data_IF_844783528877
#
_entry.id   IF_844783528877
#
_cell.length_a   1.000
_cell.length_b   1.000
_cell.length_c   1.000
_cell.angle_alpha   90.00
_cell.angle_beta   90.00
_cell.angle_gamma   90.00
#
_symmetry.space_group_name_H-M   'P 1'
#
loop_
_entity.id
_entity.type
_entity.pdbx_description
1 polymer ?
#
# COMPACT_ATOMS: atom_id res chain seq x y z
N UNK A 1 11.79 2.43 -28.33
CA UNK A 1 12.48 3.93 -27.71
C UNK A 1 13.63 3.64 -26.89
N UNK A 2 14.60 4.86 -27.15
CA UNK A 2 15.85 4.58 -26.03
C UNK A 2 15.94 5.58 -24.89
N UNK A 3 15.33 5.47 -23.40
CA UNK A 3 15.27 6.34 -22.83
C UNK A 3 16.68 6.64 -22.27
N UNK A 4 16.57 7.72 -21.98
CA UNK A 4 18.18 8.38 -21.19
C UNK A 4 18.18 8.68 -19.61
N UNK A 5 16.59 8.62 -19.17
CA UNK A 5 16.33 8.37 -18.13
C UNK A 5 15.34 7.85 -17.61
N UNK A 6 15.62 6.62 -16.79
CA UNK A 6 14.84 5.99 -16.07
C UNK A 6 14.52 5.78 -14.29
N UNK A 7 13.19 5.23 -13.88
CA UNK A 7 12.58 5.44 -12.73
C UNK A 7 11.62 4.10 -13.04
N UNK A 8 11.37 4.49 -11.36
CA UNK A 8 9.87 3.51 -11.06
C UNK A 8 8.93 4.46 -9.72
N UNK A 9 7.62 4.56 -10.09
CA UNK A 9 6.98 5.34 -9.37
C UNK A 9 6.17 3.97 -8.30
N UNK A 10 6.22 4.19 -6.95
CA UNK A 10 6.05 3.10 -6.29
C UNK A 10 4.67 3.99 -4.98
N UNK A 11 3.69 2.85 -4.76
CA UNK A 11 2.83 3.31 -3.40
C UNK A 11 1.75 2.01 -3.47
N UNK A 12 2.24 0.73 -3.14
CA UNK A 12 2.86 0.15 -4.26
C UNK A 12 2.85 0.46 -5.60
N UNK A 13 3.00 -0.34 -6.53
CA UNK A 13 3.52 0.02 -7.91
C UNK A 13 2.21 0.91 -8.48
N UNK A 14 2.27 2.28 -9.17
CA UNK A 14 1.30 2.86 -9.54
C UNK A 14 1.38 2.83 -11.02
N UNK A 15 0.32 2.60 -11.23
CA UNK A 15 0.04 1.87 -12.73
C UNK A 15 -0.29 2.53 -13.49
N UNK A 16 -0.20 3.49 -15.04
CA UNK A 16 -1.01 3.71 -15.92
C UNK A 16 -0.92 5.70 -15.60
N UNK A 17 0.72 6.17 -14.68
CA UNK A 17 0.34 7.62 -14.27
C UNK A 17 1.72 8.11 -15.66
N UNK A 18 1.51 9.29 -15.61
CA UNK A 18 2.61 10.14 -16.48
C UNK A 18 2.87 11.34 -15.83
N UNK A 19 4.61 11.05 -15.70
CA UNK A 19 5.27 11.96 -14.89
C UNK A 19 5.72 13.00 -15.89
N UNK A 20 5.95 13.78 -15.38
CA UNK A 20 7.00 15.53 -15.85
C UNK A 20 7.90 15.97 -15.11
N UNK A 21 8.99 16.85 -15.62
CA UNK A 21 9.70 17.66 -14.64
C UNK A 21 9.53 18.86 -14.78
N UNK A 22 9.43 19.21 -13.50
CA UNK A 22 8.73 20.93 -12.69
C UNK A 22 10.26 21.37 -13.00
N UNK A 23 9.78 22.70 -13.75
CA UNK A 23 11.37 23.08 -14.12
C UNK A 23 11.45 24.76 -13.09
N UNK A 24 9.89 25.27 -12.96
CA UNK A 24 10.28 26.51 -12.28
C UNK A 24 9.67 26.22 -10.95
N UNK A 25 9.47 25.28 -10.37
CA UNK A 25 8.68 24.76 -9.24
C UNK A 25 6.90 25.17 -9.22
N UNK A 26 6.63 25.37 -10.10
CA UNK A 26 5.47 25.48 -9.76
C UNK A 26 4.15 24.80 -9.41
N UNK A 27 4.65 23.84 -9.59
CA UNK A 27 3.74 22.40 -9.15
C UNK A 27 2.77 21.96 -10.41
N UNK A 28 2.65 23.05 -11.62
CA UNK A 28 2.21 22.55 -12.88
C UNK A 28 2.94 21.98 -13.67
N UNK A 29 2.21 21.57 -14.63
CA UNK A 29 2.55 21.19 -16.27
C UNK A 29 2.46 22.59 -16.95
N UNK A 30 3.82 22.84 -17.22
CA UNK A 30 4.19 23.37 -18.26
C UNK A 30 4.57 23.22 -19.98
N UNK A 31 3.79 24.15 -20.68
CA UNK A 31 4.07 23.61 -22.24
C UNK A 31 5.55 23.08 -22.52
N UNK A 32 6.29 22.49 -22.78
CA UNK A 32 7.67 22.10 -23.53
C UNK A 32 8.24 21.30 -22.12
N UNK A 33 7.54 21.43 -20.73
CA UNK A 33 7.91 20.54 -20.18
C UNK A 33 8.91 18.93 -20.18
N UNK A 34 9.67 18.31 -20.32
CA UNK A 34 9.84 16.76 -20.40
C UNK A 34 8.52 16.37 -19.92
N UNK A 35 8.51 14.99 -20.50
CA UNK A 35 7.13 14.13 -19.98
C UNK A 35 7.75 12.61 -19.83
N UNK A 36 7.53 12.17 -18.83
CA UNK A 36 7.97 10.13 -19.07
C UNK A 36 7.37 9.37 -20.17
N UNK A 37 7.06 8.02 -20.05
CA UNK A 37 6.50 7.44 -20.63
C UNK A 37 5.22 7.20 -19.58
N UNK A 38 4.38 5.87 -19.97
CA UNK A 38 3.13 5.63 -19.01
C UNK A 38 3.81 4.85 -18.13
N UNK A 39 3.23 4.84 -16.70
CA UNK A 39 4.03 3.80 -15.84
C UNK A 39 3.56 2.34 -16.40
N UNK A 40 4.66 1.23 -16.00
CA UNK A 40 3.98 -0.07 -16.43
C UNK A 40 3.25 -0.96 -15.25
N UNK A 41 2.90 -2.29 -15.20
CA UNK A 41 2.44 -2.86 -13.99
C UNK A 41 3.40 -3.15 -12.98
N UNK A 42 5.19 -2.59 -13.22
CA UNK A 42 5.94 -1.87 -12.23
C UNK A 42 6.61 -0.97 -11.83
N UNK A 43 5.46 -0.17 -12.23
CA UNK A 43 5.59 1.77 -11.90
C UNK A 43 6.71 1.95 -12.56
N UNK A 44 7.49 1.14 -13.31
CA UNK A 44 8.82 1.12 -14.95
C UNK A 44 8.24 2.63 -15.00
N UNK A 45 8.99 3.94 -15.39
CA UNK A 45 8.86 5.04 -16.47
C UNK A 45 10.36 5.38 -16.63
N UNK A 46 10.14 6.38 -18.13
CA UNK A 46 11.78 6.43 -18.20
C UNK A 46 10.97 8.08 -19.27
N UNK A 47 12.08 8.96 -19.66
CA UNK A 47 12.04 10.23 -20.42
C UNK A 47 12.95 9.72 -21.81
N UNK A 48 12.81 10.24 -22.78
CA UNK A 48 13.69 9.94 -23.98
C UNK A 48 14.50 11.29 -24.06
N UNK A 49 15.20 12.11 -23.27
CA UNK A 49 15.43 13.49 -22.63
C UNK A 49 15.89 13.28 -21.65
N UNK A 50 17.45 13.68 -21.19
CA UNK A 50 18.37 14.43 -20.10
C UNK A 50 17.67 14.62 -18.97
N UNK A 51 17.24 14.36 -18.03
CA UNK A 51 16.80 14.88 -16.76
C UNK A 51 17.74 16.22 -16.39
N UNK A 52 17.05 17.33 -16.09
CA UNK A 52 18.08 18.13 -15.49
C UNK A 52 18.13 18.24 -13.65
N UNK A 53 19.64 17.79 -13.27
CA UNK A 53 20.15 18.16 -11.82
C UNK A 53 19.05 18.91 -10.87
N UNK A 54 18.88 18.52 -9.80
CA UNK A 54 17.96 19.10 -9.21
C UNK A 54 16.45 19.50 -9.29
N UNK A 55 16.45 19.03 -10.59
CA UNK A 55 14.91 19.58 -10.62
C UNK A 55 13.99 18.22 -9.89
N UNK A 56 12.51 18.77 -9.98
CA UNK A 56 11.58 18.02 -9.28
C UNK A 56 11.08 16.93 -10.46
N UNK A 57 10.66 15.85 -10.13
CA UNK A 57 9.85 14.77 -10.58
C UNK A 57 8.21 14.98 -10.37
N UNK A 58 7.19 15.09 -11.28
CA UNK A 58 6.23 15.29 -10.37
C UNK A 58 4.53 14.03 -11.59
N UNK A 59 3.80 13.82 -10.64
CA UNK A 59 2.39 13.17 -11.52
C UNK A 59 2.18 14.45 -11.93
N UNK A 60 1.99 13.78 -13.55
CA UNK A 60 1.36 14.71 -14.63
C UNK A 60 -0.36 14.21 -14.90
N UNK A 61 -0.60 12.99 -15.48
CA UNK A 61 -1.62 12.17 -15.18
C UNK A 61 -1.84 11.30 -14.05
N UNK A 62 -2.58 11.20 -12.94
CA UNK A 62 -3.00 10.23 -12.10
C UNK A 62 -3.31 8.55 -12.58
N UNK A 63 -2.53 7.76 -11.94
CA UNK A 63 -2.08 6.33 -11.99
C UNK A 63 -3.40 6.07 -11.12
N UNK A 64 -3.08 4.52 -10.99
CA UNK A 64 -3.61 3.85 -10.56
C UNK A 64 -2.67 2.70 -8.87
N UNK A 65 -3.02 2.83 -8.07
CA UNK A 65 -2.48 1.64 -6.95
C UNK A 65 -3.96 0.71 -6.57
N UNK A 66 -3.72 -0.58 -6.50
CA UNK A 66 -4.39 -1.38 -6.48
C UNK A 66 -5.88 -1.17 -7.10
N UNK A 67 -5.82 -0.60 -8.68
CA UNK A 67 -6.65 -0.64 -9.01
C UNK A 67 -7.37 0.85 -9.11
N UNK A 68 -7.44 1.44 -7.99
CA UNK A 68 -8.10 2.81 -7.31
C UNK A 68 -6.74 4.20 -7.82
N UNK A 69 -7.58 5.01 -8.27
CA UNK A 69 -6.60 6.35 -8.63
C UNK A 69 -6.13 6.50 -7.30
N UNK A 70 -5.01 6.67 -7.95
CA UNK A 70 -4.02 7.44 -6.95
C UNK A 70 -4.12 9.14 -6.93
N UNK A 71 -4.43 9.29 -5.57
CA UNK A 71 -4.75 10.74 -5.27
C UNK A 71 -3.70 11.63 -4.91
N UNK A 72 -2.19 11.42 -4.43
CA UNK A 72 -1.64 11.99 -4.47
C UNK A 72 -0.63 12.42 -5.27
N UNK A 73 -0.38 13.70 -4.93
CA UNK A 73 1.08 14.34 -5.95
C UNK A 73 2.49 14.10 -5.50
N UNK A 74 2.56 12.86 -5.20
CA UNK A 74 3.96 12.58 -4.80
C UNK A 74 5.39 12.67 -5.97
N UNK A 75 6.22 13.25 -5.43
CA UNK A 75 7.54 13.39 -6.41
C UNK A 75 8.58 13.12 -5.79
N UNK A 76 9.97 13.37 -6.31
CA UNK A 76 11.43 13.41 -6.20
C UNK A 76 12.54 14.14 -6.72
N UNK A 77 13.43 14.24 -6.55
CA UNK A 77 14.22 15.09 -6.69
C UNK A 77 15.33 14.45 -8.01
N UNK A 78 15.65 14.92 -9.25
CA UNK A 78 16.49 14.63 -9.76
C UNK A 78 18.19 15.02 -9.63
N UNK A 79 18.45 13.67 -9.71
CA UNK A 79 20.12 13.79 -8.46
C UNK A 79 21.09 14.43 -9.66
N UNK A 80 22.66 14.18 -8.95
CA UNK A 80 23.39 15.50 -9.45
C UNK A 80 23.88 15.07 -10.84
N UNK A 81 23.51 13.21 -11.36
CA UNK A 81 23.69 12.85 -12.70
C UNK A 81 23.00 13.05 -13.57
N UNK A 82 21.61 13.85 -13.24
CA UNK A 82 20.27 13.71 -14.16
C UNK A 82 19.59 12.19 -14.39
N UNK A 83 20.29 11.51 -12.95
CA UNK A 83 19.39 10.18 -12.63
C UNK A 83 17.74 10.21 -11.91
N UNK A 84 17.08 9.75 -11.55
CA UNK A 84 16.22 9.18 -10.94
C UNK A 84 15.41 7.48 -10.68
N UNK A 85 15.80 7.51 -9.60
CA UNK A 85 15.69 5.84 -9.00
C UNK A 85 14.51 5.81 -8.92
N UNK A 86 13.64 6.50 -7.90
CA UNK A 86 12.69 5.95 -7.67
C UNK A 86 11.71 7.34 -7.38
N UNK A 87 10.16 7.40 -6.98
CA UNK A 87 9.15 8.16 -7.12
C UNK A 87 8.43 7.82 -6.12
N UNK A 88 8.48 7.94 -5.22
CA UNK A 88 7.68 7.33 -3.74
C UNK A 88 7.32 8.60 -2.92
N UNK A 89 6.29 8.23 -2.29
CA UNK A 89 5.74 9.27 -0.67
C UNK A 89 7.33 9.70 -0.27
N UNK A 90 8.28 8.79 0.34
CA UNK A 90 9.28 9.09 0.83
C UNK A 90 10.31 9.82 0.46
N UNK A 91 10.40 9.64 -0.75
CA UNK A 91 11.46 10.67 -2.01
C UNK A 91 10.29 12.62 -1.52
N UNK A 92 9.46 12.21 -1.74
CA UNK A 92 8.49 13.48 -1.45
C UNK A 92 8.66 14.45 -0.56
N UNK A 93 9.21 13.64 0.60
CA UNK A 93 10.45 14.59 1.82
C UNK A 93 11.24 15.30 1.28
N UNK A 94 12.19 14.11 0.16
CA UNK A 94 13.52 14.51 -0.26
C UNK A 94 12.70 16.39 -1.19
N UNK A 95 11.89 16.13 -1.99
CA UNK A 95 11.65 17.60 -2.84
C UNK A 95 10.88 18.92 -1.80
N UNK A 96 10.71 18.74 -0.49
CA UNK A 96 10.35 19.38 0.50
C UNK A 96 12.07 19.89 1.21
N UNK A 97 12.95 19.37 0.47
CA UNK A 97 14.37 19.54 1.30
C UNK A 97 14.77 19.04 2.41
N UNK A 98 14.38 17.66 2.78
CA UNK A 98 14.55 16.90 3.78
C UNK A 98 15.73 16.03 3.19
N UNK A 99 16.77 15.67 4.00
CA UNK A 99 18.03 14.73 3.96
C UNK A 99 17.09 13.19 4.42
N UNK A 100 17.82 12.21 3.77
CA UNK A 100 17.54 11.15 3.78
C UNK A 100 17.40 10.48 5.16
N UNK A 101 18.62 11.08 6.14
CA UNK A 101 18.80 10.95 7.43
C UNK A 101 17.33 11.49 8.37
N UNK A 102 17.01 12.45 8.08
CA UNK A 102 15.69 13.40 8.21
C UNK A 102 14.66 12.75 8.35
N UNK A 103 14.42 11.77 7.21
CA UNK A 103 13.11 11.29 6.76
C UNK A 103 13.30 9.74 7.88
N UNK A 104 14.41 9.29 7.80
CA UNK A 104 14.43 8.30 8.40
C UNK A 104 14.55 8.31 10.33
N UNK A 105 15.05 9.36 10.74
CA UNK A 105 14.66 9.98 12.27
C UNK A 105 13.56 10.47 12.40
N UNK A 106 12.51 11.01 11.38
CA UNK A 106 11.07 10.99 11.49
C UNK A 106 10.37 9.66 11.93
N UNK A 107 10.52 8.68 10.89
CA UNK A 107 9.78 7.91 11.12
C UNK A 107 9.94 6.62 12.52
N UNK A 108 11.53 6.78 12.62
CA UNK A 108 12.56 5.99 13.83
C UNK A 108 11.85 6.61 15.23
N UNK A 109 11.62 7.75 14.96
CA UNK A 109 11.09 8.42 16.36
C UNK A 109 9.66 7.93 16.37
N UNK A 110 8.70 7.74 15.53
CA UNK A 110 7.34 7.70 15.37
C UNK A 110 7.18 6.30 15.53
N UNK A 111 7.84 5.77 14.94
CA UNK A 111 8.22 3.81 15.85
C UNK A 111 8.16 3.96 17.35
N UNK A 112 9.15 4.29 17.97
CA UNK A 112 9.87 5.01 19.25
C UNK A 112 8.18 5.22 20.24
N UNK A 113 8.06 6.25 19.37
CA UNK A 113 6.46 6.49 20.30
C UNK A 113 5.45 5.82 20.55
N UNK A 114 5.15 5.37 18.91
CA UNK A 114 4.63 3.98 18.93
C UNK A 114 4.78 2.38 20.01
N UNK A 115 6.07 2.64 20.40
CA UNK A 115 6.21 1.60 21.44
C UNK A 115 7.17 0.35 19.81
N UNK A 116 7.41 0.58 19.18
CA UNK A 116 7.89 -0.22 17.96
C UNK A 116 9.42 0.03 17.82
N UNK A 117 9.81 0.06 19.01
CA UNK A 117 11.51 0.23 18.77
C UNK A 117 12.28 -0.84 18.28
N UNK A 118 11.44 -2.14 17.90
CA UNK A 118 12.06 -3.35 16.92
C UNK A 118 11.93 -2.78 15.21
N UNK A 119 11.21 -2.14 15.00
CA UNK A 119 11.10 -1.43 13.99
C UNK A 119 11.95 -0.42 13.46
N UNK A 120 12.92 -0.02 13.02
CA UNK A 120 13.56 0.66 12.39
C UNK A 120 13.96 0.98 10.74
N UNK A 121 14.33 2.00 10.23
CA UNK A 121 14.68 2.14 8.76
C UNK A 121 16.12 3.22 8.52
N UNK A 122 17.15 2.84 7.79
CA UNK A 122 17.99 3.59 7.71
C UNK A 122 17.59 4.82 6.64
N UNK A 123 18.79 5.61 6.04
CA UNK A 123 18.67 6.76 5.29
C UNK A 123 18.67 5.86 3.66
N UNK A 124 19.46 4.70 3.58
CA UNK A 124 19.66 4.51 2.01
C UNK A 124 18.05 3.75 1.36
N UNK A 125 17.44 3.25 2.63
CA UNK A 125 16.06 3.16 2.33
C UNK A 125 15.03 3.64 1.51
N UNK A 126 15.12 5.16 1.82
CA UNK A 126 14.00 6.04 1.39
C UNK A 126 14.34 6.29 -0.19
N UNK A 127 15.63 5.72 -0.37
CA UNK A 127 15.75 5.80 -2.44
C UNK A 127 15.89 4.16 -2.84
N UNK A 128 15.19 3.29 -2.42
CA UNK A 128 15.14 1.71 -2.60
C UNK A 128 13.54 1.93 -2.97
N UNK A 129 13.13 0.90 -4.08
CA UNK A 129 12.15 0.35 -4.08
C UNK A 129 11.53 -0.50 -3.45
N UNK A 130 10.52 -0.30 -2.41
CA UNK A 130 9.99 -1.02 -1.37
C UNK A 130 9.56 -2.02 -2.14
N UNK A 131 9.79 -2.45 -3.16
CA UNK A 131 8.85 -3.89 -3.73
C UNK A 131 9.88 -4.62 -4.50
N UNK A 132 11.28 -4.31 -4.82
CA UNK A 132 12.09 -4.97 -5.17
C UNK A 132 12.64 -6.00 -4.66
N UNK A 133 13.65 -6.95 -5.30
CA UNK A 133 13.94 -8.32 -4.37
C UNK A 133 12.71 -9.08 -4.48
N UNK A 134 11.50 -9.72 -5.27
CA UNK A 134 10.52 -10.17 -5.61
C UNK A 134 9.87 -9.99 -4.36
N UNK A 135 9.40 -9.37 -3.61
CA UNK A 135 8.81 -9.06 -2.38
C UNK A 135 7.23 -9.60 -2.77
N UNK A 136 6.76 -9.19 -3.54
CA UNK A 136 5.05 -9.55 -3.70
C UNK A 136 4.78 -11.05 -3.81
N UNK A 137 6.08 -12.27 -4.48
CA UNK A 137 5.99 -13.48 -4.48
C UNK A 137 6.95 -14.40 -3.62
N UNK A 138 6.96 -13.66 -2.29
CA UNK A 138 6.99 -13.91 -1.21
C UNK A 138 6.17 -15.06 -0.31
N UNK A 139 6.22 -16.38 -0.14
CA UNK A 139 5.55 -16.62 0.84
C UNK A 139 5.65 -16.03 2.46
N UNK A 140 4.72 -16.89 3.43
CA UNK A 140 5.10 -16.93 4.63
C UNK A 140 6.49 -17.39 5.27
N UNK A 141 7.21 -18.49 4.30
CA UNK A 141 8.35 -18.75 4.93
C UNK A 141 9.11 -18.35 4.36
N UNK A 142 9.80 -17.26 3.53
CA UNK A 142 10.33 -16.92 2.93
C UNK A 142 10.51 -15.14 3.01
N UNK A 143 9.24 -14.81 3.87
CA UNK A 143 8.89 -13.31 4.04
C UNK A 143 9.72 -13.51 5.65
N UNK A 144 10.46 -12.18 5.35
CA UNK A 144 11.36 -11.43 6.95
C UNK A 144 10.96 -10.35 7.05
N UNK A 145 11.12 -10.07 8.22
CA UNK A 145 10.32 -8.60 8.76
C UNK A 145 10.74 -7.17 8.23
N UNK A 146 12.74 -7.50 7.79
CA UNK A 146 13.27 -6.40 6.74
C UNK A 146 12.89 -6.43 5.67
N UNK A 147 11.84 -7.29 4.55
CA UNK A 147 11.22 -7.27 3.55
C UNK A 147 10.05 -6.71 3.78
N UNK A 148 9.83 -6.60 5.11
CA UNK A 148 8.15 -5.57 5.01
C UNK A 148 8.52 -4.08 5.61
N UNK A 149 9.73 -3.89 6.30
CA UNK A 149 10.35 -2.46 6.64
C UNK A 149 9.94 -1.70 5.82
N UNK A 150 10.34 -1.55 3.98
CA UNK A 150 10.47 -0.60 3.21
C UNK A 150 9.35 -0.77 2.59
N UNK A 151 8.43 -1.63 2.63
CA UNK A 151 7.12 -0.95 2.13
C UNK A 151 5.73 -0.41 3.31
N UNK A 152 6.35 -1.03 4.75
CA UNK A 152 5.80 -0.29 5.79
C UNK A 152 5.89 1.05 5.79
N UNK A 153 7.80 1.46 5.62
CA UNK A 153 7.99 3.03 5.86
C UNK A 153 7.19 3.43 4.47
N UNK A 154 6.99 3.13 3.63
CA UNK A 154 6.25 3.80 2.03
C UNK A 154 4.81 4.50 2.47
N UNK A 155 4.36 3.48 3.12
CA UNK A 155 3.06 3.12 3.26
C UNK A 155 2.29 4.39 4.46
N UNK A 156 3.51 4.20 5.46
CA UNK A 156 3.37 5.28 6.23
C UNK A 156 3.73 6.47 5.95
N UNK A 157 4.09 7.15 4.83
CA UNK A 157 4.69 7.99 4.48
C UNK A 157 3.62 8.66 3.60
N UNK A 158 3.03 7.69 2.80
CA UNK A 158 1.84 7.78 2.29
C UNK A 158 0.62 8.37 3.02
N UNK A 159 0.52 7.88 4.43
CA UNK A 159 -1.02 8.21 5.20
C UNK A 159 -0.48 9.63 5.88
N UNK A 160 0.96 9.63 6.30
CA UNK A 160 1.31 11.19 6.94
C UNK A 160 1.23 12.82 6.12
N UNK A 161 1.72 12.27 4.23
CA UNK A 161 1.55 13.01 3.58
C UNK A 161 -0.13 13.54 3.74
N UNK A 162 -0.87 12.00 2.67
CA UNK A 162 -2.20 12.45 2.85
C UNK A 162 -2.77 13.17 4.14
N UNK A 163 -2.88 13.09 5.51
CA UNK A 163 -3.62 14.14 6.51
C UNK A 163 -2.61 14.49 6.42
N UNK A 164 -1.52 15.15 6.54
CA UNK A 164 -0.75 16.52 6.23
C UNK A 164 -1.71 17.83 5.27
N UNK A 165 -1.94 16.73 4.06
CA UNK A 165 -2.43 17.64 2.77
C UNK A 165 -3.99 17.93 3.14
N UNK A 166 -5.02 17.73 4.69
CA UNK A 166 -5.85 18.43 5.23
C UNK A 166 -5.59 19.52 5.77
N UNK A 167 -4.30 19.95 5.91
CA UNK A 167 -4.44 21.42 6.65
C UNK A 167 -3.13 22.21 5.64
N UNK A 168 -3.46 23.69 5.54
CA UNK A 168 -2.79 24.17 4.24
C UNK A 168 -1.33 24.35 4.66
N UNK A 169 -1.52 25.05 5.95
CA UNK A 169 -0.13 25.10 7.57
C UNK A 169 0.89 24.17 7.13
N UNK A 170 0.45 22.42 7.74
CA UNK A 170 0.79 21.45 7.26
C UNK A 170 1.96 21.32 6.09
N UNK A 171 1.14 21.68 4.84
CA UNK A 171 1.44 21.97 3.62
C UNK A 171 2.65 22.56 3.40
N UNK A 172 2.60 23.77 4.11
CA UNK A 172 3.22 25.17 3.80
C UNK A 172 4.76 24.51 4.58
N UNK A 173 4.88 23.89 5.97
CA UNK A 173 5.94 23.60 6.09
C UNK A 173 7.32 23.15 5.48
N UNK A 174 8.08 23.73 5.66
CA UNK A 174 9.49 23.81 4.82
C UNK A 174 10.37 22.90 5.69
N UNK A 175 11.17 22.16 5.17
CA UNK A 175 12.15 20.90 5.28
C UNK A 175 12.22 20.91 7.09
N UNK A 176 12.94 21.72 7.15
CA UNK A 176 13.08 22.30 8.83
C UNK A 176 12.40 22.35 9.46
N UNK A 177 11.26 22.83 9.28
CA UNK A 177 9.96 22.60 10.27
C UNK A 177 9.14 21.66 10.72
N UNK A 178 9.27 21.04 8.98
CA UNK A 178 8.60 19.52 8.71
C UNK A 178 9.63 18.64 9.56
N UNK A 179 11.14 18.48 10.02
CA UNK A 179 11.62 17.85 10.49
C UNK A 179 11.90 17.92 12.04
N UNK A 180 12.04 19.12 12.24
CA UNK A 180 11.45 19.82 13.97
C UNK A 180 9.82 18.80 14.40
N UNK A 181 9.02 19.01 13.21
CA UNK A 181 7.60 18.79 13.94
C UNK A 181 7.43 17.55 13.97
N UNK A 182 8.35 16.21 13.41
CA UNK A 182 8.46 15.05 12.98
C UNK A 182 9.12 14.36 13.89
N UNK A 183 10.54 15.16 14.11
CA UNK A 183 11.37 14.16 15.34
C UNK A 183 10.76 14.47 16.64
N UNK A 184 10.05 15.55 16.92
CA UNK A 184 9.58 16.36 18.35
C UNK A 184 8.52 15.22 18.84
N UNK A 185 8.66 14.44 19.77
CA UNK A 185 7.09 14.04 20.50
C UNK A 185 6.38 14.89 20.62
N UNK A 186 5.06 14.35 20.17
CA UNK A 186 4.00 15.35 21.06
C UNK A 186 3.40 16.34 19.79
N UNK A 187 4.50 16.80 19.10
CA UNK A 187 4.21 17.82 17.94
C UNK A 187 3.22 17.43 16.55
N UNK A 188 2.83 18.14 15.71
CA UNK A 188 1.71 17.57 14.66
C UNK A 188 2.04 16.72 13.64
N UNK A 189 3.32 16.89 13.09
CA UNK A 189 4.18 15.73 11.94
C UNK A 189 3.95 14.41 12.55
N UNK A 190 4.80 14.05 14.12
CA UNK A 190 5.26 13.19 14.54
C UNK A 190 4.32 12.57 15.23
N UNK A 191 2.94 13.16 15.87
CA UNK A 191 1.59 12.52 16.08
C UNK A 191 1.08 11.64 14.99
N UNK A 192 1.16 12.38 14.08
CA UNK A 192 0.66 11.94 12.62
C UNK A 192 1.17 10.49 12.38
N UNK A 193 2.53 10.86 12.04
CA UNK A 193 3.57 9.31 11.91
C UNK A 193 3.32 8.55 12.95
N UNK A 194 3.29 8.83 14.08
CA UNK A 194 3.07 7.82 15.45
C UNK A 194 2.38 6.68 15.16
N UNK A 195 0.73 7.36 14.70
CA UNK A 195 -0.73 6.70 14.37
C UNK A 195 -0.41 5.63 12.60
N UNK A 196 0.18 6.53 11.87
CA UNK A 196 0.72 5.66 10.65
C UNK A 196 1.40 4.37 10.69
N UNK A 197 2.28 4.52 11.64
CA UNK A 197 3.32 3.65 11.73
C UNK A 197 2.90 2.57 12.77
N UNK A 198 2.24 2.95 13.87
CA UNK A 198 1.37 2.03 14.32
C UNK A 198 0.10 1.21 13.70
N UNK A 199 -0.23 1.97 13.08
CA UNK A 199 -1.46 1.11 12.21
C UNK A 199 -1.00 0.35 11.21
N UNK A 200 0.19 0.67 10.40
CA UNK A 200 0.69 -0.23 9.20
C UNK A 200 1.64 -1.17 10.20
N UNK A 201 1.97 -0.99 10.95
CA UNK A 201 2.46 -2.11 11.58
C UNK A 201 1.77 -3.56 12.22
N UNK A 202 0.77 -3.24 12.64
CA UNK A 202 -0.43 -3.53 12.94
C UNK A 202 -1.30 -4.08 11.67
N UNK A 203 -1.42 -3.73 10.54
CA UNK A 203 -2.24 -4.03 9.42
C UNK A 203 -1.29 -5.08 8.23
N UNK A 204 0.24 -4.76 8.39
CA UNK A 204 1.08 -5.16 7.21
C UNK A 204 2.18 -6.03 7.81
N UNK A 205 2.11 -7.34 8.81
CA UNK A 205 3.19 -8.30 9.39
C UNK A 205 3.02 -9.53 8.87
N UNK A 206 3.74 -10.32 9.10
CA UNK A 206 4.15 -12.33 8.65
C UNK A 206 2.85 -13.25 9.67
N UNK A 207 2.44 -12.37 10.63
CA UNK A 207 1.50 -13.06 11.69
C UNK A 207 0.15 -13.13 10.55
N UNK A 208 -0.16 -11.86 10.43
CA UNK A 208 -1.78 -11.88 9.15
C UNK A 208 -1.38 -12.27 8.60
N UNK A 209 -0.85 -12.48 7.94
CA UNK A 209 -0.35 -13.62 6.06
C UNK A 209 -0.68 -14.99 6.34
N UNK A 210 0.38 -15.11 7.98
CA UNK A 210 0.08 -16.79 8.74
C UNK A 210 -1.28 -17.60 9.13
N UNK A 211 -1.98 -15.53 9.60
CA UNK A 211 -3.45 -16.08 9.99
C UNK A 211 -4.36 -16.76 8.56
N UNK A 212 -4.04 -15.53 7.66
CA UNK A 212 -4.73 -16.08 6.30
C UNK A 212 -4.66 -17.17 5.66
N UNK A 213 -3.52 -17.60 5.83
CA UNK A 213 -2.92 -18.56 5.33
C UNK A 213 -3.56 -19.95 6.09
N UNK A 214 -3.62 -20.12 7.35
CA UNK A 214 -4.20 -20.62 8.24
C UNK A 214 -5.99 -21.56 8.32
N UNK A 215 -6.46 -20.00 7.86
CA UNK A 215 -7.44 -20.14 7.35
C UNK A 215 -8.07 -20.65 5.65
N UNK A 216 -7.41 -20.38 4.55
CA UNK A 216 -7.01 -21.00 3.58
C UNK A 216 -6.27 -22.47 3.75
N UNK A 217 -5.94 -23.06 4.59
CA UNK A 217 -5.52 -24.55 4.94
C UNK A 217 -6.36 -25.22 5.47
N UNK A 218 -7.40 -24.73 6.39
CA UNK A 218 -8.59 -25.28 6.46
C UNK A 218 -9.75 -25.23 5.93
N UNK A 219 -9.95 -24.17 4.78
CA UNK A 219 -10.69 -24.68 3.89
C UNK A 219 -10.01 -25.39 3.06
N UNK A 220 -8.58 -25.62 2.53
CA UNK A 220 -8.40 -26.92 1.82
C UNK A 220 -8.79 -28.21 2.37
N UNK A 221 -8.64 -28.63 3.67
CA UNK A 221 -8.83 -29.50 4.43
C UNK A 221 -10.09 -30.06 4.05
N UNK A 222 -10.76 -28.60 4.57
CA UNK A 222 -12.31 -29.13 4.16
C UNK A 222 -12.72 -29.70 3.17
N UNK A 223 -12.36 -28.81 1.73
CA UNK A 223 -12.73 -29.64 0.64
C UNK A 223 -12.02 -31.26 -0.05
N UNK A 224 -10.94 -30.89 0.82
CA UNK A 224 -10.47 -32.37 0.42
C UNK A 224 -11.31 -33.56 1.18
N UNK A 225 -11.60 -33.28 2.46
CA UNK A 225 -12.74 -34.39 3.20
C UNK A 225 -14.01 -34.42 2.60
N UNK A 226 -14.09 -33.44 1.97
CA UNK A 226 -15.79 -33.29 0.73
C UNK A 226 -15.83 -34.14 -0.09
N UNK A 227 -14.35 -34.10 -1.09
CA UNK A 227 -14.55 -34.91 -1.99
C UNK A 227 -13.73 -35.78 -1.77
N UNK A 228 -13.01 -36.79 -1.01
CA UNK A 228 -12.92 -38.09 -0.36
C UNK A 228 -14.36 -38.87 -0.46
N UNK A 229 -15.06 -37.87 0.20
CA UNK A 229 -16.20 -38.33 1.23
C UNK A 229 -17.32 -38.68 0.03
N UNK A 230 -17.05 -37.91 -1.18
CA UNK A 230 -17.90 -37.96 -2.44
C UNK A 230 -17.58 -39.48 -2.77
N UNK A 231 -16.38 -39.96 -2.66
CA UNK A 231 -16.33 -41.24 -3.42
C UNK A 231 -15.36 -40.68 -4.52
N UNK A 232 -15.67 -39.53 -5.12
CA UNK A 232 -14.97 -39.51 -6.25
C UNK A 232 -13.57 -39.35 -6.90
N UNK A 233 -12.96 -38.95 -5.57
CA UNK A 233 -11.42 -39.28 -5.55
C UNK A 233 -10.36 -39.26 -4.31
N UNK A 234 -9.39 -40.13 -4.52
CA UNK A 234 -8.68 -40.67 -3.09
C UNK A 234 -8.29 -39.73 -2.62
N UNK A 235 -7.97 -39.53 -0.94
CA UNK A 235 -6.80 -38.61 -0.66
C UNK A 235 -5.99 -37.97 -1.08
N UNK A 236 -5.11 -38.68 -2.11
CA UNK A 236 -3.35 -38.03 -2.96
C UNK A 236 -4.35 -36.64 -4.03
N UNK A 237 -5.24 -37.86 -4.71
CA UNK A 237 -5.82 -37.26 -5.81
C UNK A 237 -6.87 -35.70 -5.67
N UNK A 238 -7.53 -35.81 -4.42
CA UNK A 238 -8.07 -34.91 -3.78
C UNK A 238 -6.81 -33.74 -3.15
N UNK A 239 -6.04 -34.14 -2.64
CA UNK A 239 -4.77 -32.94 -2.36
C UNK A 239 -4.24 -32.36 -3.17
N UNK A 240 -4.21 -33.06 -4.17
CA UNK A 240 -3.38 -32.24 -5.51
C UNK A 240 -3.91 -31.40 -6.35
N UNK A 241 -5.58 -32.10 -6.53
CA UNK A 241 -6.62 -31.27 -7.31
C UNK A 241 -7.17 -29.93 -6.70
N UNK A 242 -6.93 -30.31 -4.97
CA UNK A 242 -6.46 -28.81 -4.51
C UNK A 242 -5.74 -27.82 -4.32
N UNK A 243 -4.57 -28.13 -4.22
CA UNK A 243 -3.39 -27.55 -4.26
C UNK A 243 -3.12 -26.77 -5.47
N UNK A 244 -3.76 -27.41 -6.23
CA UNK A 244 -3.62 -26.47 -7.73
C UNK A 244 -4.53 -25.74 -7.72
N UNK A 245 -5.81 -25.69 -7.41
CA UNK A 245 -6.72 -24.68 -7.03
C UNK A 245 -6.73 -23.50 -6.17
N UNK A 246 -6.12 -23.94 -5.23
CA UNK A 246 -5.33 -22.49 -4.06
C UNK A 246 -4.08 -22.43 -3.49
N UNK A 247 -3.55 -21.83 -4.31
CA UNK A 247 -1.94 -21.46 -4.40
C UNK A 247 -2.09 -20.89 -2.93
N UNK A 248 -0.86 -21.06 -2.53
CA UNK A 248 -0.43 -20.38 -1.08
C UNK A 248 -0.28 -19.05 -0.93
N UNK A 249 -0.93 -18.04 0.33
CA UNK A 249 -1.04 -16.60 -0.26
C UNK A 249 0.70 -16.19 -0.26
N UNK A 250 0.78 -14.67 -0.60
CA UNK A 250 1.89 -14.75 -0.66
C UNK A 250 1.98 -13.28 0.35
N UNK A 251 3.34 -12.50 0.38
CA UNK A 251 3.06 -10.68 0.47
C UNK A 251 2.33 -10.37 -0.70
N UNK A 252 2.24 -10.29 -1.46
CA UNK A 252 1.22 -9.26 -2.36
C UNK A 252 -0.43 -9.02 -1.84
N UNK A 253 -0.50 -10.55 -0.91
CA UNK A 253 -2.10 -10.39 -0.30
C UNK A 253 -2.49 -9.06 1.01
N UNK A 254 -1.14 -9.20 1.74
CA UNK A 254 -0.71 -8.54 2.73
C UNK A 254 -0.64 -6.74 2.31
N UNK A 255 0.26 -6.48 1.30
CA UNK A 255 0.54 -5.09 0.44
C UNK A 255 -1.28 -4.89 0.45
N UNK A 256 -2.03 -5.58 -0.16
CA UNK A 256 -3.20 -5.24 -1.08
C UNK A 256 -3.88 -4.89 0.37
N UNK A 257 -4.11 -5.23 1.89
CA UNK A 257 -4.42 -5.18 2.62
C UNK A 257 -4.14 -3.85 3.15
N UNK A 258 -2.86 -3.79 3.83
CA UNK A 258 -2.65 -2.84 4.46
C UNK A 258 -2.52 -1.53 3.00
N UNK A 259 -2.67 -1.56 2.18
CA UNK A 259 -3.10 -0.36 1.32
C UNK A 259 -4.81 -0.10 1.59
N UNK A 260 -5.53 -0.78 1.26
CA UNK A 260 -6.90 -0.43 1.83
C UNK A 260 -6.89 0.12 3.28
N UNK A 261 -6.29 -0.46 4.52
CA UNK A 261 -6.34 0.41 5.84
C UNK A 261 -5.78 1.23 5.32
N UNK A 262 -4.88 1.46 5.45
CA UNK A 262 -3.83 2.80 5.34
C UNK A 262 -4.56 3.94 4.33
N UNK A 263 -5.20 3.88 3.32
CA UNK A 263 -6.40 4.75 2.15
C UNK A 263 -7.61 5.36 3.47
N UNK A 264 -7.77 4.26 3.90
CA UNK A 264 -9.29 4.66 4.99
C UNK A 264 -8.68 5.30 5.66
N UNK A 265 -7.65 5.13 6.97
CA UNK A 265 -7.23 5.80 7.56
C UNK A 265 -6.97 7.31 7.65
N UNK A 266 -5.97 7.37 6.45
CA UNK A 266 -6.06 8.42 5.88
C UNK A 266 -6.59 9.21 5.17
N UNK A 267 -7.51 9.07 4.80
CA UNK A 267 -8.86 9.93 4.41
C UNK A 267 -9.59 10.35 5.55
N UNK A 268 -10.18 9.22 6.51
CA UNK A 268 -10.43 9.89 8.07
C UNK A 268 -9.90 10.82 8.23
N UNK A 269 -8.53 10.82 8.63
CA UNK A 269 -7.81 12.03 9.09
C UNK A 269 -7.53 13.03 8.08
N UNK A 270 -7.13 12.85 6.73
CA UNK A 270 -7.46 14.23 5.90
C UNK A 270 -8.79 14.35 6.16
N UNK A 271 -10.05 14.04 6.17
CA UNK A 271 -11.48 14.53 5.62
C UNK A 271 -11.56 15.53 7.22
N UNK A 272 -11.31 14.74 8.02
CA UNK A 272 -11.38 15.20 9.47
C UNK A 272 -10.51 16.67 9.34
N UNK A 273 -9.71 16.79 9.25
CA UNK A 273 -8.46 17.82 9.61
C UNK A 273 -8.94 18.76 8.48
N UNK A 274 -9.42 18.57 7.59
CA UNK A 274 -9.63 19.56 6.49
C UNK A 274 -11.31 20.08 7.22
N UNK A 275 -11.93 19.53 7.83
CA UNK A 275 -13.62 20.22 8.20
C UNK A 275 -13.26 20.69 9.12
N UNK A 276 -12.52 20.71 10.27
CA UNK A 276 -12.40 21.16 11.64
C UNK A 276 -11.90 22.11 11.53
N UNK A 277 -12.57 23.35 12.13
CA UNK A 277 -11.96 24.59 11.95
C UNK A 277 -10.76 25.12 13.37
N UNK A 278 -10.29 26.24 13.48
CA UNK A 278 -9.35 26.87 14.24
C UNK A 278 -7.76 25.66 13.96
N UNK A 279 -7.13 26.45 14.86
CA UNK A 279 -5.87 26.67 14.85
C UNK A 279 -5.37 24.70 14.47
N UNK A 280 -3.88 24.46 13.71
CA UNK A 280 -3.53 22.82 13.43
C UNK A 280 -3.22 21.84 14.42
N UNK A 281 -2.97 22.72 15.03
CA UNK A 281 -3.41 21.89 16.76
C UNK A 281 -4.58 20.89 17.33
N UNK A 282 -5.30 22.11 16.96
CA UNK A 282 -7.03 21.36 16.95
C UNK A 282 -7.14 20.30 16.28
N UNK A 283 -6.82 20.70 14.62
CA UNK A 283 -7.35 20.37 13.57
C UNK A 283 -6.70 18.55 13.36
N UNK A 284 -5.19 18.32 14.15
CA UNK A 284 -4.56 17.46 14.14
C UNK A 284 -5.16 16.55 15.04
N UNK A 285 -5.02 17.07 16.16
CA UNK A 285 -5.45 16.83 17.42
C UNK A 285 -6.42 15.69 16.75
N UNK A 286 -8.04 16.30 16.47
CA UNK A 286 -9.18 15.96 16.09
C UNK A 286 -8.97 14.84 15.43
N UNK A 287 -8.52 15.31 14.16
CA UNK A 287 -8.56 14.00 12.89
C UNK A 287 -7.80 12.77 13.60
N UNK A 288 -6.22 13.12 14.60
CA UNK A 288 -6.17 11.93 14.94
C UNK A 288 -7.05 11.24 15.99
N UNK A 289 -7.69 12.16 16.73
CA UNK A 289 -8.84 11.42 17.55
C UNK A 289 -9.44 10.47 16.65
N UNK A 290 -10.22 10.95 15.37
CA UNK A 290 -11.10 10.19 14.85
C UNK A 290 -10.32 9.30 14.01
N UNK A 291 -9.10 9.07 13.57
CA UNK A 291 -8.65 7.85 12.98
C UNK A 291 -8.56 6.73 14.72
N UNK A 292 -8.07 6.89 15.83
CA UNK A 292 -8.27 6.25 16.81
C UNK A 292 -9.69 5.61 16.92
N UNK A 293 -10.36 6.50 17.02
CA UNK A 293 -12.21 5.87 17.17
C UNK A 293 -12.41 4.79 16.00
N UNK A 294 -11.75 5.18 14.46
CA UNK A 294 -11.60 4.01 13.82
C UNK A 294 -10.53 3.22 13.23
N UNK A 295 -10.09 3.17 14.14
CA UNK A 295 -8.98 2.23 13.77
C UNK A 295 -9.29 0.35 14.71
N UNK A 296 -10.00 0.50 15.52
CA UNK A 296 -10.21 -0.95 15.85
C UNK A 296 -11.53 -1.89 15.25
N UNK A 297 -12.21 -0.95 14.42
CA UNK A 297 -12.97 -1.33 13.74
C UNK A 297 -12.60 -1.87 12.37
N UNK A 298 -11.66 -1.23 11.65
CA UNK A 298 -10.90 -1.68 10.62
C UNK A 298 -9.84 -2.56 11.06
N UNK A 299 -8.83 -2.51 11.76
CA UNK A 299 -8.28 -3.55 12.65
C UNK A 299 -9.27 -5.01 12.61
N UNK A 300 -10.13 -4.87 12.88
CA UNK A 300 -10.60 -6.42 13.14
C UNK A 300 -11.38 -6.93 11.84
N UNK A 301 -11.48 -6.08 11.10
CA UNK A 301 -12.08 -6.85 9.65
C UNK A 301 -10.76 -6.99 8.68
N UNK A 302 -9.64 -6.87 9.16
CA UNK A 302 -8.30 -6.98 8.48
C UNK A 302 -8.09 -9.03 8.00
N UNK A 303 -8.42 -9.90 8.90
CA UNK A 303 -8.36 -11.12 8.50
C UNK A 303 -9.48 -11.47 7.27
N UNK A 304 -10.86 -10.67 7.51
CA UNK A 304 -11.60 -10.96 6.57
C UNK A 304 -11.59 -10.21 5.25
N UNK A 305 -10.82 -9.09 5.27
CA UNK A 305 -10.56 -8.38 4.19
C UNK A 305 -9.61 -9.20 3.24
N UNK A 306 -8.23 -9.52 3.93
CA UNK A 306 -7.22 -10.88 3.43
C UNK A 306 -7.92 -12.14 3.12
N UNK A 307 -9.03 -12.48 3.36
CA UNK A 307 -9.46 -13.96 2.74
C UNK A 307 -10.64 -13.23 1.03
N UNK A 308 -10.95 -12.41 1.55
CA UNK A 308 -11.68 -11.25 -0.02
C UNK A 308 -10.34 -11.33 -0.70
N UNK A 309 -9.29 -10.47 -0.85
CA UNK A 309 -8.61 -10.06 -1.49
C UNK A 309 -8.03 -11.91 -1.94
N UNK A 310 -7.78 -12.81 -1.21
CA UNK A 310 -7.02 -13.78 -1.73
C UNK A 310 -7.94 -14.65 -2.46
N UNK A 311 -9.28 -14.49 -2.15
CA UNK A 311 -10.41 -14.80 -3.80
C UNK A 311 -10.89 -14.23 -4.67
N UNK A 312 -10.35 -12.88 -4.91
CA UNK A 312 -10.50 -12.28 -5.79
C UNK A 312 -8.65 -12.03 -6.78
N UNK A 313 -8.21 -12.19 -6.08
CA UNK A 313 -6.25 -12.66 -6.70
C UNK A 313 -6.79 -13.75 -7.35
N UNK A 314 -6.91 -14.96 -6.57
CA UNK A 314 -6.73 -16.44 -7.49
C UNK A 314 -7.96 -16.93 -7.83
N UNK A 315 -8.69 -16.13 -8.29
CA UNK A 315 -10.69 -16.12 -8.97
C UNK A 315 -10.42 -17.20 -10.00
N UNK A 316 -9.16 -17.19 -10.76
CA UNK A 316 -9.20 -17.97 -11.72
C UNK A 316 -8.42 -20.01 -11.49
N UNK A 317 -7.94 -19.42 -10.52
CA UNK A 317 -7.28 -20.86 -9.69
C UNK A 317 -8.64 -21.99 -8.66
N UNK A 318 -9.46 -20.62 -8.61
CA UNK A 318 -10.57 -20.92 -7.53
C UNK A 318 -11.56 -21.65 -8.83
N UNK A 319 -12.06 -20.87 -10.01
CA UNK A 319 -13.00 -21.73 -11.02
C UNK A 319 -12.92 -22.99 -11.11
N UNK A 320 -11.79 -23.49 -10.58
CA UNK A 320 -11.66 -25.05 -11.04
C UNK A 320 -12.10 -25.96 -10.28
N UNK A 321 -12.78 -25.29 -8.98
CA UNK A 321 -13.39 -25.67 -7.94
C UNK A 321 -15.28 -25.72 -8.26
N UNK A 322 -15.47 -24.78 -9.53
CA UNK A 322 -16.88 -24.69 -10.31
C UNK A 322 -17.42 -26.33 -10.45
N UNK A 323 -16.84 -26.65 -10.73
CA UNK A 323 -17.04 -28.47 -11.57
C UNK A 323 -16.09 -29.12 -11.70
N UNK A 324 -15.90 -29.59 -10.08
CA UNK A 324 -15.30 -30.68 -9.79
C UNK A 324 -16.37 -32.04 -10.21
N UNK A 325 -16.76 -32.12 -11.26
CA UNK A 325 -17.40 -33.35 -11.42
C UNK A 325 -18.81 -33.37 -11.03
N UNK A 326 -19.55 -34.11 -11.75
CA UNK A 326 -21.02 -34.43 -11.38
C UNK A 326 -22.02 -33.03 -10.33
N UNK A 327 -21.59 -32.10 -11.43
CA UNK A 327 -22.40 -30.99 -10.66
C UNK A 327 -22.33 -30.23 -9.22
N UNK A 328 -21.30 -30.81 -8.64
CA UNK A 328 -20.79 -30.38 -7.32
C UNK A 328 -19.97 -28.92 -7.22
N UNK A 329 -20.91 -28.26 -6.26
CA UNK A 329 -20.64 -26.48 -6.57
C UNK A 329 -19.27 -26.33 -5.29
N UNK A 330 -18.10 -26.58 -5.26
CA UNK A 330 -17.35 -26.56 -4.39
C UNK A 330 -16.92 -25.05 -3.54
N UNK A 331 -17.31 -24.23 -4.52
CA UNK A 331 -16.91 -22.51 -4.12
C UNK A 331 -18.06 -22.53 -3.01
N UNK A 332 -18.85 -22.36 -2.30
CA UNK A 332 -20.17 -22.92 -1.59
C UNK A 332 -19.32 -23.10 -0.05
N UNK A 333 -18.53 -24.06 -0.64
CA UNK A 333 -18.13 -24.73 1.17
C UNK A 333 -16.69 -24.26 1.10
N UNK A 334 -16.47 -23.09 0.77
CA UNK A 334 -15.44 -22.13 1.30
C UNK A 334 -15.85 -21.04 2.04
N UNK A 335 -14.69 -20.32 3.03
CA UNK A 335 -14.88 -19.52 4.01
C UNK A 335 -16.09 -18.40 3.36
N UNK A 336 -16.70 -17.83 3.52
CA UNK A 336 -17.91 -16.89 3.29
C UNK A 336 -17.13 -15.33 2.72
N UNK A 337 -15.83 -15.21 3.41
CA UNK A 337 -15.26 -13.85 2.51
C UNK A 337 -14.35 -14.78 1.39
N UNK A 338 -13.98 -15.59 1.25
CA UNK A 338 -13.45 -16.23 -0.11
C UNK A 338 -14.31 -16.27 -1.30
N UNK A 339 -15.36 -16.72 -0.98
CA UNK A 339 -16.33 -16.65 -1.57
C UNK A 339 -17.06 -14.94 -2.19
N UNK A 340 -16.69 -14.21 -1.37
CA UNK A 340 -17.18 -12.67 -1.56
C UNK A 340 -15.97 -12.20 -2.06
N UNK A 341 -14.81 -12.55 -2.31
CA UNK A 341 -13.49 -11.83 -3.26
C UNK A 341 -13.57 -12.79 -3.99
N UNK A 342 -13.55 -14.22 -4.78
CA UNK A 342 -13.98 -15.24 -5.67
C UNK A 342 -15.36 -14.27 -7.08
N UNK A 343 -16.31 -13.94 -6.35
CA UNK A 343 -17.67 -13.49 -6.75
C UNK A 343 -17.80 -11.95 -7.18
N UNK A 344 -16.78 -10.62 -6.23
CA UNK A 344 -16.04 -9.80 -6.70
C UNK A 344 -15.47 -9.79 -7.78
N UNK A 345 -14.35 -10.65 -8.21
CA UNK A 345 -13.82 -10.46 -9.22
C UNK A 345 -14.76 -11.17 -10.62
N UNK A 346 -15.37 -11.95 -10.00
CA UNK A 346 -16.46 -12.48 -11.25
C UNK A 346 -17.25 -11.28 -12.25
N UNK A 347 -17.37 -10.49 -10.85
CA UNK A 347 -18.25 -9.32 -11.40
C UNK A 347 -17.69 -8.13 -11.78
N UNK A 348 -16.77 -8.27 -12.10
CA UNK A 348 -15.43 -7.12 -12.89
C UNK A 348 -14.89 -5.97 -11.91
N UNK A 349 -14.87 -6.29 -10.23
CA UNK A 349 -14.21 -5.78 -9.48
C UNK A 349 -12.92 -6.02 -9.31
N UNK A 350 -11.89 -4.72 -8.98
CA UNK A 350 -10.31 -5.20 -9.01
C UNK A 350 -9.80 -4.94 -7.59
N UNK A 351 -10.61 -4.31 -6.79
CA UNK A 351 -9.95 -3.99 -5.41
C UNK A 351 -11.15 -4.16 -4.40
N UNK A 352 -10.72 -4.01 -3.36
CA UNK A 352 -11.21 -4.05 -1.86
C UNK A 352 -11.09 -2.73 -1.12
N UNK A 353 -11.98 -2.26 -0.69
CA UNK A 353 -11.68 -1.08 -0.15
C UNK A 353 -12.16 -0.81 1.15
N UNK A 354 -12.60 -0.03 2.38
CA UNK A 354 -13.50 0.58 3.49
C UNK A 354 -14.73 1.52 2.93
N UNK A 355 -15.49 1.57 3.41
CA UNK A 355 -16.71 2.55 2.82
C UNK A 355 -16.11 3.65 4.34
N UNK A 356 -17.55 4.64 4.13
CA UNK A 356 -17.34 5.80 4.95
C UNK A 356 -17.39 4.74 6.36
N UNK A 357 -17.93 3.82 6.46
CA UNK A 357 -18.94 3.25 7.87
C UNK A 357 -17.92 2.01 7.97
N UNK A 358 -16.84 2.14 7.52
CA UNK A 358 -16.28 1.15 7.71
C UNK A 358 -16.35 -0.42 7.20
N UNK A 359 -17.20 -0.46 6.12
CA UNK A 359 -17.46 -1.76 5.74
C UNK A 359 -16.51 -1.62 4.60
N UNK A 360 -16.43 -3.32 4.27
CA UNK A 360 -15.84 -3.85 3.23
C UNK A 360 -16.71 -3.82 2.08
N UNK A 361 -16.08 -2.82 0.78
CA UNK A 361 -16.79 -2.94 -0.25
C UNK A 361 -15.75 -3.02 -1.37
N UNK A 362 -16.38 -4.51 -2.84
CA UNK A 362 -15.25 -4.12 -3.62
C UNK A 362 -16.02 -3.10 -4.81
N UNK A 363 -14.60 -2.98 -5.24
CA UNK A 363 -14.14 -1.51 -6.26
C UNK A 363 -13.76 -2.12 -7.87
N UNK A 364 -14.92 -1.29 -8.65
CA UNK A 364 -14.03 -1.76 -10.52
C UNK A 364 -12.98 -0.24 -10.75
#
# INVERSE_FOLDING_TARGET
MTYKAQGVLVDPYIVGSILYQDENDNKQYDEGELISSTTTLNGEFGFTEELTPGKIIRIKTQGKHEGVTYDLDISSKVDINGTISVVSPMTTFISRNLTKEQIADILNQAAKDASRSDWSINANLVLTDPLSDGLLTKTVTQLSDEDLVKIQASLATYGILKVMNGSTTLQGLNGQQLYDSGKTTGKEVNKIATVMVDSLLTALNKDLLSTIKGVIDTGKQSLVTGLVASGLYTQAQAEAKIEDAMPEPTADLIVKVAVAVIDRLADVGYTTCNKTPGEDATKVNTALQEVANNMPDVMAKIPELGQEFYGMMYQKELSILENVGMGVDLIGNLPSALQAGYNAKKAGNVSFRFDASNNIVAVK
#
